data_IF_185919908122
#
_entry.id   IF_185919908122
#
_cell.length_a   1.000
_cell.length_b   1.000
_cell.length_c   1.000
_cell.angle_alpha   90.00
_cell.angle_beta   90.00
_cell.angle_gamma   90.00
#
_symmetry.space_group_name_H-M   'P 1'
#
loop_
_entity.id
_entity.type
_entity.pdbx_description
1 polymer ?
#
# COMPACT_ATOMS: atom_id res chain seq x y z
N UNK A 1 9.39 8.33 -25.02
CA UNK A 1 9.82 7.16 -24.18
C UNK A 1 10.37 7.40 -22.50
N UNK A 2 9.02 7.98 -22.18
CA UNK A 2 9.04 8.62 -21.07
C UNK A 2 7.64 8.72 -20.47
N UNK A 3 6.38 8.00 -21.09
CA UNK A 3 5.01 7.68 -20.87
C UNK A 3 4.57 7.31 -19.63
N UNK A 4 5.24 6.86 -19.22
CA UNK A 4 4.85 6.55 -17.43
C UNK A 4 5.52 6.32 -16.12
N UNK A 5 6.62 7.59 -16.56
CA UNK A 5 7.10 7.98 -15.44
C UNK A 5 6.92 8.38 -14.15
N UNK A 6 5.84 8.85 -14.02
CA UNK A 6 4.79 8.83 -12.26
C UNK A 6 4.61 7.79 -12.29
N UNK A 7 4.14 6.55 -13.26
CA UNK A 7 3.89 5.39 -12.13
C UNK A 7 5.20 4.53 -12.04
N UNK A 8 5.68 4.50 -12.54
CA UNK A 8 7.55 3.52 -12.74
C UNK A 8 8.22 4.17 -11.40
N UNK A 9 8.06 5.63 -11.42
CA UNK A 9 9.13 6.02 -9.78
C UNK A 9 8.58 5.60 -8.75
N UNK A 10 7.12 5.07 -8.31
CA UNK A 10 6.66 5.09 -7.20
C UNK A 10 6.45 3.78 -6.73
N UNK A 11 6.48 3.05 -7.60
CA UNK A 11 6.49 1.68 -7.76
C UNK A 11 8.46 1.22 -7.26
N UNK A 12 8.77 2.12 -7.88
CA UNK A 12 10.67 1.87 -7.81
C UNK A 12 10.86 2.42 -6.53
N UNK A 13 10.13 3.11 -5.91
CA UNK A 13 10.41 4.22 -4.45
C UNK A 13 9.41 2.88 -3.27
N UNK A 14 8.55 2.26 -3.70
CA UNK A 14 8.14 0.88 -3.18
C UNK A 14 8.91 0.00 -3.02
N UNK A 15 9.14 -0.55 -3.94
CA UNK A 15 10.29 -1.74 -4.33
C UNK A 15 11.73 -1.37 -3.50
N UNK A 16 12.19 -0.15 -3.81
CA UNK A 16 13.53 0.39 -2.90
C UNK A 16 13.22 0.22 -1.79
N UNK A 17 12.04 0.86 -0.74
CA UNK A 17 11.79 1.09 0.44
C UNK A 17 11.75 -0.48 1.13
N UNK A 18 10.49 -0.88 0.63
CA UNK A 18 11.00 -3.01 0.79
C UNK A 18 11.86 -3.75 0.71
N UNK A 19 12.79 -3.04 -0.09
CA UNK A 19 14.66 -3.71 -0.40
C UNK A 19 15.48 -3.16 0.74
N UNK A 20 14.96 -1.93 1.29
CA UNK A 20 15.91 -1.27 2.25
C UNK A 20 15.28 -1.43 3.45
N UNK A 21 14.46 -1.76 3.58
CA UNK A 21 13.86 -2.73 5.11
C UNK A 21 14.51 -3.92 5.32
N UNK A 22 14.47 -4.77 4.12
CA UNK A 22 14.95 -5.98 4.20
C UNK A 22 16.43 -6.19 3.89
N UNK A 23 16.94 -5.58 3.88
CA UNK A 23 18.77 -5.79 3.23
C UNK A 23 19.40 -4.66 4.24
N UNK A 24 19.22 -3.66 4.84
CA UNK A 24 19.69 -2.81 6.00
C UNK A 24 19.86 -3.58 7.25
N UNK A 25 20.46 -3.94 7.96
CA UNK A 25 20.55 -4.04 9.46
C UNK A 25 19.56 -5.49 10.48
N UNK A 26 19.62 -6.67 9.62
CA UNK A 26 18.88 -7.31 10.67
C UNK A 26 19.83 -8.95 10.04
N UNK A 27 20.30 -9.64 11.06
CA UNK A 27 20.51 -11.01 10.67
C UNK A 27 19.29 -11.69 10.06
N UNK A 28 18.99 -12.23 9.14
CA UNK A 28 17.49 -13.18 8.36
C UNK A 28 16.93 -13.72 9.29
N UNK A 29 16.47 -13.38 10.35
CA UNK A 29 15.61 -14.18 10.89
C UNK A 29 14.57 -14.50 9.97
N UNK A 30 13.57 -15.47 10.12
CA UNK A 30 12.32 -15.72 9.27
C UNK A 30 11.15 -15.24 10.13
N UNK A 31 10.89 -15.12 11.01
CA UNK A 31 10.09 -14.07 11.31
C UNK A 31 9.83 -12.64 11.00
N UNK A 32 11.09 -12.03 10.99
CA UNK A 32 11.34 -10.72 10.59
C UNK A 32 10.90 -10.29 9.26
N UNK A 33 11.24 -11.48 8.35
CA UNK A 33 10.82 -11.33 6.94
C UNK A 33 9.37 -11.55 6.84
N UNK A 34 8.59 -12.30 7.64
CA UNK A 34 7.57 -12.58 7.37
C UNK A 34 7.02 -10.98 8.15
N UNK A 35 7.31 -10.18 8.75
CA UNK A 35 6.78 -9.56 8.92
C UNK A 35 6.62 -8.33 8.17
N UNK A 36 7.80 -8.15 7.56
CA UNK A 36 8.26 -7.01 6.43
C UNK A 36 7.12 -7.26 5.16
N UNK A 37 6.53 -8.78 4.94
CA UNK A 37 5.46 -8.90 4.44
C UNK A 37 3.91 -8.62 4.40
N UNK A 38 4.39 -8.75 5.77
CA UNK A 38 2.80 -8.44 6.49
C UNK A 38 2.62 -7.10 6.64
N UNK A 39 3.70 -6.17 6.23
CA UNK A 39 3.25 -4.54 6.19
C UNK A 39 3.51 -3.96 4.83
N UNK A 40 3.85 -4.64 3.63
CA UNK A 40 3.90 -4.31 2.49
C UNK A 40 2.57 -3.89 1.65
N UNK A 41 1.51 -4.19 2.14
CA UNK A 41 0.02 -3.65 2.24
C UNK A 41 -0.08 -2.12 2.46
N UNK A 42 0.14 -1.81 3.60
CA UNK A 42 0.55 -1.11 4.20
C UNK A 42 1.46 0.14 3.66
N UNK A 43 2.19 -0.47 3.09
CA UNK A 43 3.19 0.83 2.12
C UNK A 43 2.54 0.88 0.76
N UNK A 44 1.91 -0.06 0.37
CA UNK A 44 0.86 0.10 -1.03
C UNK A 44 -0.46 1.25 -0.80
N UNK A 45 -0.81 0.92 0.14
CA UNK A 45 -2.06 1.73 0.48
C UNK A 45 -0.99 3.01 0.69
N UNK A 46 -0.23 3.74 1.38
CA UNK A 46 0.40 4.89 1.19
C UNK A 46 0.64 5.58 -0.20
N UNK A 47 1.39 4.37 -0.57
CA UNK A 47 1.76 4.79 -2.00
C UNK A 47 0.47 5.41 -3.21
N UNK A 48 -0.47 4.53 -2.85
CA UNK A 48 -1.90 4.78 -3.54
C UNK A 48 -2.23 5.60 -3.15
N UNK A 49 -2.64 6.37 -1.78
CA UNK A 49 -2.72 7.78 -1.83
C UNK A 49 -1.73 8.68 -1.89
N UNK A 50 -0.31 8.77 -1.75
CA UNK A 50 -0.03 9.91 -2.46
C UNK A 50 -0.05 9.97 -4.42
N UNK A 51 -0.40 9.03 -4.80
CA UNK A 51 -0.61 9.16 -6.54
C UNK A 51 -2.17 10.20 -6.37
N UNK A 52 -3.04 9.45 -5.47
CA UNK A 52 -4.54 10.01 -5.51
C UNK A 52 -4.43 11.59 -5.10
N UNK A 53 -3.38 12.05 -3.75
CA UNK A 53 -2.98 12.98 -3.81
C UNK A 53 -2.63 13.96 -4.99
N UNK A 54 -1.49 13.17 -4.99
CA UNK A 54 -0.97 14.00 -6.66
C UNK A 54 -1.99 14.37 -7.74
N UNK A 55 -2.78 13.63 -7.89
CA UNK A 55 -3.80 13.74 -8.85
C UNK A 55 -4.61 14.55 -8.68
N UNK A 56 -5.50 14.83 -7.27
CA UNK A 56 -6.26 16.15 -6.91
C UNK A 56 -5.52 17.73 -6.73
N UNK A 57 -4.08 17.14 -6.88
CA UNK A 57 -3.04 18.45 -7.11
C UNK A 57 -2.96 19.03 -8.67
N UNK A 58 -3.12 18.19 -9.54
CA UNK A 58 -2.84 18.43 -10.45
C UNK A 58 -4.31 18.62 -11.66
N UNK A 59 -5.34 17.96 -10.83
CA UNK A 59 -6.45 17.77 -12.13
C UNK A 59 -7.26 19.21 -12.11
N UNK A 60 -8.27 19.93 -13.27
CA UNK A 60 -8.80 20.72 -12.90
C UNK A 60 -9.88 20.79 -12.07
N UNK A 61 -10.47 21.82 -11.38
CA UNK A 61 -11.71 22.00 -10.63
C UNK A 61 -12.81 21.01 -10.49
N UNK A 62 -13.28 20.55 -11.83
CA UNK A 62 -13.77 19.75 -12.05
C UNK A 62 -13.34 18.55 -11.26
N UNK A 63 -12.67 17.75 -11.60
CA UNK A 63 -12.17 16.64 -11.60
C UNK A 63 -11.30 16.36 -9.60
N UNK A 64 -11.33 17.93 -9.22
CA UNK A 64 -10.99 17.93 -7.92
C UNK A 64 -11.46 17.73 -6.80
N UNK A 65 -13.14 17.63 -6.74
CA UNK A 65 -13.95 16.91 -6.03
C UNK A 65 -14.19 15.58 -5.89
N UNK A 66 -13.93 14.84 -6.85
CA UNK A 66 -13.79 13.70 -6.93
C UNK A 66 -12.39 12.78 -6.57
N UNK A 67 -11.46 13.43 -6.82
CA UNK A 67 -10.13 13.46 -5.50
C UNK A 67 -9.92 13.08 -4.63
N UNK A 68 -10.50 14.69 -4.10
CA UNK A 68 -10.55 14.89 -2.66
C UNK A 68 -11.70 13.68 -2.20
N UNK A 69 -12.90 13.18 -2.63
CA UNK A 69 -13.77 12.04 -2.04
C UNK A 69 -13.01 11.43 -1.87
N UNK A 70 -12.40 10.78 -2.78
CA UNK A 70 -11.38 8.70 -2.75
C UNK A 70 -10.43 9.24 -1.83
N UNK A 71 -9.79 10.20 -1.80
CA UNK A 71 -8.70 11.25 -0.87
C UNK A 71 -9.42 10.28 0.37
N UNK A 72 -10.24 11.34 0.71
CA UNK A 72 -10.49 10.90 2.28
C UNK A 72 -11.56 8.94 2.50
N UNK A 73 -11.48 8.51 1.42
CA UNK A 73 -12.11 7.19 1.49
C UNK A 73 -10.65 5.85 2.08
N UNK A 74 -9.96 6.22 0.74
CA UNK A 74 -8.48 5.78 0.98
C UNK A 74 -7.61 6.31 2.11
N UNK A 75 -7.83 7.58 2.97
CA UNK A 75 -7.45 7.53 3.87
C UNK A 75 -8.11 6.28 5.40
N UNK A 76 -9.79 6.67 5.38
CA UNK A 76 -10.22 5.44 6.31
C UNK A 76 -9.88 3.96 5.86
N UNK A 77 -9.50 3.69 4.47
CA UNK A 77 -8.94 2.49 4.41
C UNK A 77 -7.66 1.91 4.52
N UNK A 78 -6.77 2.89 4.71
CA UNK A 78 -5.50 3.18 5.59
C UNK A 78 -5.19 2.78 6.83
N UNK A 79 -6.38 3.43 7.79
CA UNK A 79 -6.25 3.21 9.09
C UNK A 79 -6.85 1.82 9.36
N UNK A 80 -8.14 1.02 8.69
CA UNK A 80 -8.37 -0.53 8.69
C UNK A 80 -7.02 -1.51 8.36
N UNK A 81 -6.59 -1.09 7.38
CA UNK A 81 -5.18 -1.65 6.63
C UNK A 81 -4.07 -2.09 7.74
N UNK A 82 -4.03 -1.04 8.66
CA UNK A 82 -2.98 -0.67 9.57
C UNK A 82 -3.57 -1.78 10.65
N UNK A 83 -4.71 -1.48 11.03
CA UNK A 83 -5.50 -2.52 11.88
C UNK A 83 -5.18 -3.89 11.70
N UNK A 84 -5.92 -4.26 10.94
CA UNK A 84 -5.46 -5.61 10.09
C UNK A 84 -3.96 -6.04 10.24
N UNK A 85 -3.12 -5.33 9.80
CA UNK A 85 -2.09 -5.60 9.73
C UNK A 85 -1.17 -5.85 11.18
N UNK A 86 -1.47 -5.41 12.10
CA UNK A 86 -1.51 -5.14 13.42
C UNK A 86 -1.92 -6.71 13.94
N UNK A 87 -3.07 -6.96 13.89
CA UNK A 87 -3.90 -8.29 13.98
C UNK A 87 -3.23 -9.70 13.52
N UNK A 88 -2.75 -9.19 12.03
CA UNK A 88 -2.06 -10.47 11.38
C UNK A 88 -1.33 -10.79 11.69
N UNK A 89 0.12 -9.74 12.51
CA UNK A 89 1.50 -10.04 13.00
C UNK A 89 1.17 -10.82 14.34
N UNK A 90 -0.18 -10.12 15.10
CA UNK A 90 -0.42 -10.80 16.38
C UNK A 90 -0.68 -12.46 16.37
N UNK A 91 -1.42 -12.87 15.20
CA UNK A 91 -2.21 -14.09 15.25
C UNK A 91 -1.17 -14.79 14.51
N UNK A 92 0.25 -14.35 13.90
CA UNK A 92 1.37 -14.95 13.74
C UNK A 92 2.11 -15.54 14.80
N UNK A 93 2.45 -14.43 15.91
CA UNK A 93 2.78 -14.59 17.06
C UNK A 93 2.11 -15.88 18.27
N UNK A 94 0.80 -15.64 17.80
CA UNK A 94 -0.23 -17.18 18.69
C UNK A 94 -0.26 -17.79 17.95
N UNK A 95 0.77 -18.19 17.28
CA UNK A 95 1.06 -19.39 16.18
C UNK A 95 -0.67 -20.11 15.66
N UNK A 96 -1.30 -18.85 15.16
CA UNK A 96 -2.36 -19.28 14.17
C UNK A 96 -2.35 -18.63 12.32
N UNK A 97 -1.10 -19.42 11.93
CA UNK A 97 -1.14 -18.84 10.97
C UNK A 97 -1.71 -18.62 9.32
N UNK A 98 -2.51 -20.04 9.23
CA UNK A 98 -3.40 -19.90 8.84
C UNK A 98 -4.07 -18.42 8.18
N UNK A 99 -5.09 -18.08 10.14
CA UNK A 99 -5.88 -16.86 9.90
C UNK A 99 -4.72 -15.46 9.52
N UNK A 100 -3.48 -15.13 9.85
CA UNK A 100 -3.14 -14.44 9.94
C UNK A 100 -2.60 -14.17 8.22
N UNK A 101 -2.07 -15.38 7.48
CA UNK A 101 -2.10 -15.11 5.92
C UNK A 101 -3.11 -15.11 5.15
N UNK A 102 -4.65 -15.60 5.68
CA UNK A 102 -5.92 -15.37 5.24
C UNK A 102 -5.71 -13.84 5.27
N UNK A 103 -6.13 -13.80 6.31
CA UNK A 103 -6.33 -12.06 6.71
C UNK A 103 -4.95 -10.93 5.82
N UNK A 104 -3.82 -11.29 5.94
CA UNK A 104 -2.93 -10.55 4.66
C UNK A 104 -3.38 -10.54 3.51
N UNK A 105 -3.87 -11.80 2.95
CA UNK A 105 -4.19 -12.20 1.59
C UNK A 105 -5.49 -10.95 1.08
N UNK A 106 -5.96 -10.97 2.41
CA UNK A 106 -7.62 -9.99 2.00
C UNK A 106 -7.03 -8.80 1.97
N UNK A 107 -6.21 -8.27 2.72
CA UNK A 107 -5.79 -6.79 2.62
C UNK A 107 -4.79 -6.44 1.97
N UNK A 108 -4.20 -7.33 1.19
CA UNK A 108 -3.62 -7.19 -0.34
C UNK A 108 -4.39 -7.08 -1.71
N UNK A 109 -5.48 -7.68 -1.32
CA UNK A 109 -6.40 -8.08 -2.93
C UNK A 109 -7.01 -6.73 -2.45
N UNK A 110 -7.28 -5.53 -1.25
CA UNK A 110 -7.66 -4.74 -1.05
C UNK A 110 -7.28 -3.59 -1.66
N UNK A 111 -5.74 -3.09 -1.31
CA UNK A 111 -4.46 -2.76 -1.28
C UNK A 111 -4.43 -2.43 -3.12
N UNK A 112 -3.74 -3.84 -3.84
CA UNK A 112 -4.08 -3.75 -5.22
C UNK A 112 -5.17 -3.13 -5.66
N UNK A 113 -6.85 -3.65 -4.89
CA UNK A 113 -7.93 -2.88 -5.97
C UNK A 113 -7.80 -1.55 -5.68
N UNK A 114 -7.38 -0.65 -4.65
CA UNK A 114 -7.35 0.73 -4.04
C UNK A 114 -6.43 1.43 -5.24
N UNK A 115 -5.23 0.74 -5.37
CA UNK A 115 -3.42 0.95 -6.48
C UNK A 115 -4.81 1.14 -8.12
N UNK A 116 -5.51 -0.25 -8.52
CA UNK A 116 -5.82 0.29 -9.82
C UNK A 116 -6.93 1.28 -9.84
N UNK A 117 -7.69 1.65 -8.93
CA UNK A 117 -8.41 3.10 -8.73
C UNK A 117 -7.80 4.28 -9.08
N UNK A 118 -6.52 4.65 -7.88
CA UNK A 118 -6.02 5.50 -8.20
C UNK A 118 -5.02 5.48 -9.75
N UNK A 119 -4.48 4.34 -10.10
CA UNK A 119 -3.80 4.13 -11.22
C UNK A 119 -4.55 5.12 -12.56
N UNK A 120 -5.90 4.50 -12.38
CA UNK A 120 -6.77 4.81 -13.53
C UNK A 120 -7.73 6.11 -13.30
N UNK A 121 -7.36 6.57 -12.33
CA UNK A 121 -7.90 8.67 -12.36
C UNK A 121 -6.57 8.88 -12.81
N UNK A 122 -5.07 8.32 -12.50
CA UNK A 122 -3.96 9.10 -13.00
C UNK A 122 -4.27 9.24 -14.76
N UNK A 123 -4.78 7.66 -15.71
CA UNK A 123 -4.30 7.98 -16.72
C UNK A 123 -5.50 8.39 -17.61
N UNK A 124 -6.35 8.80 -17.03
CA UNK A 124 -7.90 9.95 -17.26
C UNK A 124 -7.53 11.32 -17.67
#
# INVERSE_FOLDING_TARGET
MINHLDIVLPIAVLLLSFLLKLCIDRAVEIPLFVRSIYELPVDIIFLTISFLVAFTISTTEAGKNNGLFYCFIFLIVSIINVIIWRRAVKLFELNKIFWSIALTAINFACTIYCLNIAISFLTK
#
